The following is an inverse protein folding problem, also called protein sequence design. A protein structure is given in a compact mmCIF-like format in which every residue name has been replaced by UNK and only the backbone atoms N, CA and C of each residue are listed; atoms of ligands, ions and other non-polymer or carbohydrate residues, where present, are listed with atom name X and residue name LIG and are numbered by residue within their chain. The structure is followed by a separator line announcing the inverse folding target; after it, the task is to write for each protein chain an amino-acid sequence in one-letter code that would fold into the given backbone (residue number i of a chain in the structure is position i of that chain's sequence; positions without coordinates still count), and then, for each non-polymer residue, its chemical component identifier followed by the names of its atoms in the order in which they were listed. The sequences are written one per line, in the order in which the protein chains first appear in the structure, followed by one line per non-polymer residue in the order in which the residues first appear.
data_IF_837339071069
#
_entry.id   IF_837339071069
#
_cell.length_a   1.000
_cell.length_b   1.000
_cell.length_c   1.000
_cell.angle_alpha   90.00
_cell.angle_beta   90.00
_cell.angle_gamma   90.00
#
_symmetry.space_group_name_H-M   'P 1'
#
loop_
_entity.id
_entity.type
_entity.pdbx_description
1 polymer ?
#
# COMPACT_ATOMS: atom_id res chain seq x y z
N UNK A 1 0.08 4.56 7.19
CA UNK A 1 -0.08 3.89 6.16
C UNK A 1 -1.24 2.31 6.55
N UNK A 2 -2.26 2.28 5.92
CA UNK A 2 -3.17 1.47 5.74
C UNK A 2 -3.14 -0.07 5.15
N UNK A 3 -2.72 -0.88 5.83
CA UNK A 3 -2.64 -2.48 5.13
C UNK A 3 -4.31 -2.60 5.32
N UNK A 4 -4.63 -3.46 4.28
CA UNK A 4 -5.74 -3.89 4.00
C UNK A 4 -6.54 -4.92 5.01
N UNK A 5 -5.29 -6.14 5.83
CA UNK A 5 -5.61 -6.51 6.56
C UNK A 5 -4.41 -6.96 7.08
N UNK A 6 -4.48 -7.63 8.44
CA UNK A 6 -2.89 -8.03 9.08
C UNK A 6 -1.74 -8.87 8.56
N UNK A 7 -2.91 -9.68 7.03
CA UNK A 7 -2.01 -10.49 6.08
C UNK A 7 -1.46 -10.12 5.21
N UNK A 8 -2.33 -8.80 4.51
CA UNK A 8 -0.83 -7.86 3.91
C UNK A 8 0.19 -7.51 4.65
N UNK A 9 -0.39 -6.86 5.69
CA UNK A 9 1.14 -6.32 6.36
C UNK A 9 2.27 -7.83 6.75
N UNK A 10 1.62 -9.04 7.18
CA UNK A 10 2.72 -9.72 7.19
C UNK A 10 3.24 -10.19 5.92
N UNK A 11 2.49 -10.32 4.64
CA UNK A 11 3.19 -10.08 3.19
C UNK A 11 4.09 -9.11 3.20
N UNK A 12 3.61 -8.40 3.19
CA UNK A 12 4.16 -6.93 3.24
C UNK A 12 5.94 -7.10 3.61
N UNK A 13 6.05 -7.12 4.96
CA UNK A 13 7.07 -7.65 6.03
C UNK A 13 8.07 -8.85 5.24
N UNK A 14 7.36 -9.84 5.17
CA UNK A 14 8.08 -11.02 4.67
C UNK A 14 8.51 -10.84 2.94
N UNK A 15 7.97 -10.28 1.99
CA UNK A 15 8.62 -9.79 1.18
C UNK A 15 9.68 -9.03 1.27
N UNK A 16 9.60 -7.92 1.83
CA UNK A 16 11.05 -6.96 2.70
C UNK A 16 12.24 -7.96 3.16
N UNK A 17 11.52 -8.88 3.77
CA UNK A 17 12.80 -9.39 4.18
C UNK A 17 13.38 -10.36 3.58
N UNK A 18 13.07 -11.00 2.47
CA UNK A 18 13.32 -11.68 1.33
C UNK A 18 14.39 -10.94 0.37
N UNK A 19 13.29 -10.07 -0.12
CA UNK A 19 14.40 -8.16 -0.75
C UNK A 19 15.41 -8.37 -0.60
N UNK A 20 15.94 -8.22 1.09
CA UNK A 20 16.98 -7.90 1.53
C UNK A 20 18.14 -9.06 1.16
N UNK A 21 17.35 -10.47 1.62
CA UNK A 21 18.12 -11.79 1.45
C UNK A 21 18.68 -11.77 -0.35
N UNK A 22 17.57 -11.56 -0.70
CA UNK A 22 17.76 -11.52 -2.49
C UNK A 22 18.39 -10.30 -3.03
N UNK A 23 18.69 -9.10 -2.47
CA UNK A 23 19.51 -8.25 -2.85
C UNK A 23 18.43 -7.47 -4.02
N UNK A 24 17.71 -7.55 -3.72
CA UNK A 24 16.42 -6.50 -4.89
C UNK A 24 16.20 -5.33 -4.76
N UNK A 25 17.43 -4.20 -5.30
CA UNK A 25 17.53 -3.37 -4.96
C UNK A 25 16.47 -2.29 -5.68
N UNK A 26 15.81 -2.58 -6.36
CA UNK A 26 14.53 -2.21 -7.01
C UNK A 26 13.35 -1.80 -5.76
N UNK A 27 13.60 -2.60 -4.99
CA UNK A 27 12.25 -3.03 -3.63
C UNK A 27 12.97 -1.72 -2.36
N UNK A 28 14.49 -1.65 -2.94
CA UNK A 28 14.38 0.23 -1.58
C UNK A 28 14.44 1.18 -2.73
N UNK A 29 13.60 1.17 -3.88
CA UNK A 29 13.15 2.73 -4.15
C UNK A 29 11.91 3.29 -3.70
N UNK A 30 11.34 4.61 -4.02
CA UNK A 30 10.12 4.71 -3.76
C UNK A 30 8.92 4.07 -4.82
N UNK A 31 9.28 3.66 -5.04
CA UNK A 31 8.34 3.22 -6.89
C UNK A 31 8.36 1.43 -6.31
N UNK A 32 9.35 1.10 -6.04
CA UNK A 32 9.54 -0.09 -5.85
C UNK A 32 8.68 -0.99 -4.88
N UNK A 33 8.99 -0.39 -3.62
CA UNK A 33 8.04 -0.23 -2.18
C UNK A 33 6.77 -0.08 -2.61
N UNK A 34 6.47 1.40 -2.91
CA UNK A 34 5.16 1.13 -3.27
C UNK A 34 4.60 0.05 -4.18
N UNK A 35 4.81 0.08 -5.24
CA UNK A 35 4.31 -1.01 -6.02
C UNK A 35 4.51 -2.94 -5.25
N UNK A 36 5.23 -2.65 -4.34
CA UNK A 36 5.00 -4.07 -3.26
C UNK A 36 4.22 -4.24 -2.45
N UNK A 37 3.94 -2.80 -1.66
CA UNK A 37 2.92 -2.82 -0.97
C UNK A 37 1.38 -3.07 -2.25
N UNK A 38 1.15 -2.73 -2.77
CA UNK A 38 0.27 -3.34 -3.48
C UNK A 38 -0.05 -4.37 -3.87
N UNK A 39 1.19 -5.09 -4.34
CA UNK A 39 1.06 -6.65 -4.80
C UNK A 39 0.78 -7.00 -3.84
N UNK A 40 1.38 -6.61 -2.38
CA UNK A 40 1.22 -7.89 -1.38
C UNK A 40 -0.32 -7.83 -0.41
N UNK A 41 -1.31 -6.90 -1.10
CA UNK A 41 -2.51 -6.61 -0.63
C UNK A 41 -3.76 -7.44 -0.69
N UNK A 42 -3.06 -8.28 -1.86
CA UNK A 42 -3.69 -9.50 -2.74
C UNK A 42 -3.05 -10.87 -2.72
N UNK A 43 -2.66 -11.88 -1.52
CA UNK A 43 -2.09 -13.23 -1.97
C UNK A 43 -1.84 -14.00 -3.00
N UNK A 44 -3.43 -13.66 -3.67
CA UNK A 44 -3.27 -14.65 -5.11
C UNK A 44 -2.19 -13.79 -5.95
N UNK A 45 -2.17 -12.21 -6.33
CA UNK A 45 -1.22 -11.80 -6.94
C UNK A 45 0.10 -11.75 -6.46
N UNK A 46 0.19 -11.39 -4.91
CA UNK A 46 1.64 -11.72 -4.68
C UNK A 46 1.99 -13.39 -5.02
N UNK A 47 1.50 -14.03 -5.28
CA UNK A 47 1.85 -15.80 -5.18
C UNK A 47 2.51 -15.12 -7.21
N UNK A 48 1.20 -14.88 -7.25
CA UNK A 48 1.75 -14.86 -9.42
C UNK A 48 2.69 -13.94 -9.34
N UNK A 49 3.19 -13.32 -8.67
CA UNK A 49 4.28 -12.20 -8.91
C UNK A 49 5.68 -12.51 -8.31
N UNK A 50 5.67 -13.39 -7.58
CA UNK A 50 7.19 -13.89 -6.76
C UNK A 50 8.02 -14.13 -7.88
N UNK A 51 8.20 -15.36 -8.58
CA UNK A 51 8.88 -15.89 -9.39
C UNK A 51 9.29 -15.17 -10.49
N UNK A 52 8.37 -13.49 -10.63
CA UNK A 52 9.13 -12.61 -11.80
C UNK A 52 9.50 -11.30 -11.03
N UNK A 53 9.60 -11.42 -9.69
CA UNK A 53 10.84 -10.26 -9.48
C UNK A 53 12.27 -10.58 -9.25
N UNK A 54 12.95 -9.18 -9.86
CA UNK A 54 14.34 -9.26 -10.22
C UNK A 54 14.87 -8.45 -9.28
N UNK A 55 16.18 -8.13 -9.26
CA UNK A 55 17.15 -6.84 -8.93
C UNK A 55 16.13 -5.32 -9.27
N UNK A 56 15.61 -5.55 -10.64
CA UNK A 56 15.40 -4.19 -11.53
C UNK A 56 14.32 -3.96 -11.15
N UNK A 57 13.14 -5.05 -10.91
CA UNK A 57 12.16 -5.06 -10.42
C UNK A 57 11.21 -5.78 -10.75
N UNK A 58 9.78 -5.44 -11.43
CA UNK A 58 8.97 -6.79 -11.53
C UNK A 58 8.64 -7.10 -12.97
N UNK A 59 8.73 -7.84 -13.59
CA UNK A 59 8.50 -8.72 -15.16
C UNK A 59 6.94 -8.53 -15.00
N UNK A 60 6.05 -7.41 -14.89
CA UNK A 60 4.74 -7.33 -15.24
C UNK A 60 3.93 -8.30 -16.22
N UNK A 61 4.58 -8.24 -17.49
CA UNK A 61 4.47 -8.75 -18.41
C UNK A 61 4.11 -10.36 -18.75
N UNK A 62 4.94 -10.77 -17.53
CA UNK A 62 5.04 -12.38 -17.43
C UNK A 62 3.85 -12.42 -16.23
N UNK A 63 3.57 -12.17 -15.60
CA UNK A 63 2.29 -12.24 -14.19
C UNK A 63 0.78 -12.46 -15.55
N UNK A 64 0.50 -13.66 -15.01
CA UNK A 64 -0.68 -13.77 -15.56
C UNK A 64 -2.19 -13.72 -14.53
N UNK A 65 -3.01 -13.17 -15.50
CA UNK A 65 -4.56 -12.44 -15.00
C UNK A 65 -5.64 -13.41 -15.13
N UNK A 66 -5.12 -14.64 -15.53
CA UNK A 66 -6.05 -15.77 -16.14
C UNK A 66 -6.70 -15.76 -14.31
N UNK A 67 -8.03 -15.93 -14.42
CA UNK A 67 -9.20 -15.85 -13.32
C UNK A 67 -9.08 -14.83 -12.25
N UNK A 68 -8.33 -13.69 -12.76
CA UNK A 68 -8.29 -12.23 -11.60
C UNK A 68 -9.62 -11.76 -11.25
N UNK A 69 -10.06 -12.14 -10.34
CA UNK A 69 -10.97 -10.73 -9.91
C UNK A 69 -10.54 -9.47 -10.22
N UNK A 70 -11.65 -8.33 -9.71
CA UNK A 70 -11.49 -6.93 -10.27
C UNK A 70 -10.70 -6.17 -9.04
N UNK A 71 -10.76 -7.15 -8.00
CA UNK A 71 -9.43 -6.49 -7.10
C UNK A 71 -8.22 -6.89 -7.38
N UNK A 72 -7.82 -7.67 -8.22
CA UNK A 72 -6.66 -8.43 -8.26
C UNK A 72 -6.35 -7.28 -9.24
N UNK A 73 -7.08 -7.66 -10.64
CA UNK A 73 -7.13 -6.08 -11.31
C UNK A 73 -6.26 -5.01 -11.21
N UNK A 74 -7.48 -4.35 -10.66
CA UNK A 74 -7.23 -2.74 -10.10
C UNK A 74 -5.64 -2.89 -9.56
N UNK A 75 -5.53 -3.29 -8.37
CA UNK A 75 -4.14 -3.79 -7.77
C UNK A 75 -2.90 -4.10 -8.90
N UNK A 76 -3.21 -4.97 -9.38
CA UNK A 76 -2.14 -5.30 -10.36
C UNK A 76 -1.70 -4.07 -11.17
N UNK A 77 -3.03 -3.47 -11.89
CA UNK A 77 -2.84 -2.03 -12.81
C UNK A 77 -2.47 -0.77 -12.20
N UNK A 78 -2.56 -0.27 -10.79
CA UNK A 78 -1.77 0.87 -10.03
C UNK A 78 -0.41 0.27 -9.75
N UNK A 79 0.18 -1.33 -9.33
CA UNK A 79 1.25 -1.87 -8.74
C UNK A 79 2.08 -1.31 -10.35
N UNK A 80 1.71 -1.50 -11.61
CA UNK A 80 2.19 -1.44 -12.37
C UNK A 80 2.67 0.07 -12.94
N UNK A 81 1.76 0.89 -13.30
CA UNK A 81 1.68 1.94 -13.15
C UNK A 81 2.50 2.70 -12.33
N UNK A 82 2.73 2.29 -10.93
CA UNK A 82 3.99 3.32 -10.00
C UNK A 82 4.86 2.56 -10.38
N UNK A 83 5.21 1.38 -10.64
CA UNK A 83 6.68 0.81 -10.76
C UNK A 83 7.27 1.28 -11.90
N UNK A 84 6.46 1.18 -12.52
CA UNK A 84 7.43 1.50 -14.25
C UNK A 84 7.32 2.99 -14.88
N UNK A 85 6.32 4.08 -13.90
CA UNK A 85 6.74 5.28 -13.94
C UNK A 85 6.48 6.42 -14.68
N UNK A 86 5.40 6.15 -15.25
CA UNK A 86 4.84 7.24 -16.35
C UNK A 86 4.03 8.45 -15.43
N UNK A 87 4.86 9.76 -16.04
CA UNK A 87 4.45 10.44 -15.24
C UNK A 87 3.06 11.02 -14.40
N UNK A 88 3.37 11.50 -13.17
CA UNK A 88 2.07 12.37 -12.53
C UNK A 88 0.71 11.35 -12.64
N UNK A 89 0.64 10.79 -11.59
CA UNK A 89 -0.72 10.02 -10.88
C UNK A 89 -1.50 10.87 -11.45
N UNK A 90 -1.98 11.20 -11.80
CA UNK A 90 -3.44 12.68 -11.81
C UNK A 90 -4.45 12.03 -10.90
N UNK A 91 -5.14 12.80 -10.21
CA UNK A 91 -6.80 12.45 -9.58
C UNK A 91 -8.01 11.57 -10.63
N UNK A 92 -7.29 12.16 -11.77
CA UNK A 92 -8.44 11.82 -13.37
C UNK A 92 -7.97 10.46 -13.24
N UNK A 93 -6.92 9.66 -13.22
CA UNK A 93 -6.40 8.86 -13.84
C UNK A 93 -6.88 7.69 -12.73
N UNK A 94 -7.00 7.88 -11.53
CA UNK A 94 -7.81 6.74 -10.47
C UNK A 94 -9.12 6.56 -11.13
N UNK A 95 -9.49 5.43 -11.42
CA UNK A 95 -10.51 5.33 -12.21
C UNK A 95 -11.74 5.66 -11.39
N UNK A 96 -12.64 6.13 -12.08
CA UNK A 96 -14.30 6.35 -11.90
C UNK A 96 -14.64 5.67 -10.72
N UNK A 97 -14.74 7.08 -9.52
CA UNK A 97 -15.01 6.34 -8.14
C UNK A 97 -15.99 5.57 -7.80
N UNK A 98 -16.94 5.48 -9.01
CA UNK A 98 -18.24 4.78 -9.02
C UNK A 98 -18.42 3.37 -8.89
N UNK A 99 -16.54 2.83 -9.68
CA UNK A 99 -16.43 1.28 -10.02
C UNK A 99 -15.45 0.50 -9.08
N UNK A 100 -14.59 1.26 -8.46
CA UNK A 100 -13.22 0.77 -7.51
C UNK A 100 -13.45 0.81 -6.58
N UNK A 101 -13.65 0.04 -5.49
CA UNK A 101 -14.46 0.17 -4.18
C UNK A 101 -13.35 0.70 -3.33
N UNK A 102 -13.82 1.56 -2.66
CA UNK A 102 -13.49 2.65 -1.69
C UNK A 102 -11.84 2.28 -0.57
N UNK A 103 -11.81 0.70 -0.58
CA UNK A 103 -10.61 0.34 -0.02
C UNK A 103 -8.98 0.48 -1.16
N UNK A 104 -9.40 0.35 -2.07
CA UNK A 104 -8.73 0.29 -3.17
C UNK A 104 -7.74 1.84 -3.25
N UNK A 105 -8.32 2.51 -3.25
CA UNK A 105 -8.25 3.86 -3.69
C UNK A 105 -7.47 4.40 -2.23
N UNK A 106 -7.66 3.95 -1.13
CA UNK A 106 -6.92 4.71 -0.08
C UNK A 106 -6.00 3.56 -0.19
N UNK A 107 -5.78 1.91 -0.79
CA UNK A 107 -3.93 1.47 -0.76
C UNK A 107 -3.11 1.81 -1.78
N UNK A 108 -3.85 2.50 -2.85
CA UNK A 108 -3.08 3.86 -4.01
C UNK A 108 -3.02 4.87 -3.27
N UNK A 109 -3.67 5.51 -2.74
CA UNK A 109 -3.21 6.79 -2.32
C UNK A 109 -2.06 6.20 -1.08
N UNK A 110 -2.14 5.58 -0.21
CA UNK A 110 -1.19 4.77 0.67
C UNK A 110 0.15 4.75 0.19
N UNK A 111 0.17 3.66 -1.31
CA UNK A 111 1.26 3.81 -2.25
C UNK A 111 1.97 5.01 -3.02
N UNK A 112 0.97 6.15 -3.24
CA UNK A 112 1.66 7.33 -3.83
C UNK A 112 2.50 7.88 -2.85
N UNK A 113 2.06 7.78 -1.01
CA UNK A 113 2.36 8.65 0.00
C UNK A 113 3.99 7.45 0.10
N UNK A 114 4.21 5.86 -0.05
CA UNK A 114 5.22 5.31 0.09
C UNK A 114 6.38 5.72 -1.32
N UNK A 115 5.76 5.80 -2.24
CA UNK A 115 6.39 6.59 -3.33
C UNK A 115 7.20 8.12 -3.49
N UNK A 116 6.67 8.59 -2.77
CA UNK A 116 6.94 9.82 -2.59
C UNK A 116 8.31 10.13 -1.18
N UNK A 117 8.06 8.74 -0.41
CA UNK A 117 8.53 9.07 0.91
C UNK A 117 9.24 7.81 1.18
N UNK A 118 9.29 6.79 0.53
CA UNK A 118 10.19 5.96 0.33
C UNK A 118 9.58 4.85 1.99
N UNK A 119 10.62 4.74 2.90
CA UNK A 119 10.28 4.11 3.86
C UNK A 119 10.05 4.93 5.27
N UNK A 120 10.21 6.15 5.29
CA UNK A 120 10.11 7.62 6.04
C UNK A 120 8.33 7.50 5.95
N UNK A 121 7.75 7.26 4.91
CA UNK A 121 5.79 6.91 4.85
C UNK A 121 5.42 5.79 6.03
N UNK A 122 6.35 5.15 6.60
CA UNK A 122 5.84 3.85 7.71
C UNK A 122 6.23 5.10 8.92
N UNK A 123 6.59 5.92 9.07
CA UNK A 123 7.15 6.02 10.61
C UNK A 123 5.65 7.24 11.09
N UNK A 124 4.93 7.43 10.45
CA UNK A 124 4.13 8.84 10.52
C UNK A 124 2.91 7.94 11.18
N UNK A 125 3.01 6.99 12.02
CA UNK A 125 1.65 6.40 12.66
C UNK A 125 1.69 7.47 13.89
N UNK A 126 2.48 7.91 14.58
CA UNK A 126 2.71 8.87 15.82
C UNK A 126 1.58 10.08 15.50
N UNK A 127 1.50 10.84 14.42
CA UNK A 127 0.99 11.74 14.23
C UNK A 127 -0.96 11.72 14.40
N UNK A 128 -1.51 10.91 13.39
CA UNK A 128 -2.67 10.34 13.59
C UNK A 128 -3.00 9.69 14.82
N UNK A 129 -2.25 8.89 15.57
CA UNK A 129 -2.41 7.85 16.40
C UNK A 129 -2.30 8.94 17.60
N UNK A 130 -1.47 10.59 17.49
CA UNK A 130 -1.33 10.90 18.80
C UNK A 130 -2.52 11.88 18.80
N UNK A 131 -3.35 12.03 17.61
CA UNK A 131 -4.50 13.04 17.13
C UNK A 131 -5.30 12.09 17.64
N UNK A 132 -5.65 11.10 17.87
CA UNK A 132 -6.70 10.25 18.00
C UNK A 132 -6.71 9.71 19.43
N UNK A 133 -5.37 9.64 20.13
CA UNK A 133 -5.76 10.02 21.70
C UNK A 133 -5.94 11.26 22.21
N UNK A 134 -5.06 11.95 21.77
CA UNK A 134 -5.45 13.80 22.05
C UNK A 134 -7.33 13.13 21.89
N UNK A 135 -8.22 13.61 20.97
CA UNK A 135 -9.47 13.04 21.10
C UNK A 135 -10.07 12.45 22.31
N UNK A 136 -9.69 11.35 22.31
CA UNK A 136 -10.05 10.35 23.63
C UNK A 136 -10.11 11.09 25.19
N UNK A 137 -9.18 11.71 25.17
CA UNK A 137 -8.46 12.25 26.68
C UNK A 137 -9.31 13.61 26.80
N UNK A 138 -9.69 14.20 25.70
CA UNK A 138 -10.93 15.27 25.96
C UNK A 138 -12.42 14.34 26.13
N UNK A 139 -12.66 14.18 25.79
CA UNK A 139 -14.30 13.52 26.02
C UNK A 139 -14.13 13.10 27.48
N UNK A 140 -13.47 12.78 28.22
CA UNK A 140 -13.76 12.12 29.79
C UNK A 140 -13.48 13.32 30.82
N UNK A 141 -12.83 14.44 30.34
CA UNK A 141 -13.19 15.67 31.49
C UNK A 141 -14.13 16.12 31.31
N UNK A 142 -15.30 16.03 30.92
CA UNK A 142 -16.50 16.88 30.59
C UNK A 142 -17.28 16.82 31.76
N UNK A 143 -17.67 15.20 31.48
CA UNK A 143 -18.41 14.44 32.68
C UNK A 143 -18.16 14.63 34.62
N UNK A 144 -17.58 15.65 34.69
CA UNK A 144 -17.32 16.01 36.09
C UNK A 144 -17.57 17.37 36.99
N UNK A 145 -18.51 18.43 35.79
CA UNK A 145 -18.97 19.32 36.48
C UNK A 145 -20.33 19.55 36.29
N UNK A 146 -21.24 18.19 36.41
CA UNK A 146 -22.75 18.64 36.71
C UNK A 146 -23.40 17.50 37.83
N UNK A 147 -23.24 18.13 38.77
CA UNK A 147 -24.13 17.65 40.16
C UNK A 147 -23.55 18.38 41.53
N UNK A 148 -24.32 19.70 41.51
CA UNK A 148 -24.53 20.76 42.21
C UNK A 148 -25.88 20.49 42.68
#
# INVERSE_FOLDING_TARGET
MNFKDCGHQKRFNELKKTAKKQEWEFLKTGNGLAAAFLITANASLLNRTMPFITSDGFSFDKISLSGADEEMYDLYQAARFIAEGTQKLTLNDLAEPEIVGDYIVKLVMDAALINKYGEAAFKNKTLSEAMARSRRNSGSKVSRYQNV
#
